data_IF_588617188130
#
_entry.id   IF_588617188130
#
_cell.length_a   1.000
_cell.length_b   1.000
_cell.length_c   1.000
_cell.angle_alpha   90.00
_cell.angle_beta   90.00
_cell.angle_gamma   90.00
#
_symmetry.space_group_name_H-M   'P 1'
#
loop_
_entity.id
_entity.type
_entity.pdbx_description
1 polymer ?
#
# COMPACT_ATOMS: atom_id res chain seq x y z
N UNK A 1 27.56 -1.67 -32.91
CA UNK A 1 28.36 -0.99 -30.78
C UNK A 1 27.55 -0.93 -29.82
N UNK A 2 26.13 -0.58 -29.67
CA UNK A 2 25.16 -0.46 -28.88
C UNK A 2 25.14 -2.17 -28.10
N UNK A 3 25.15 -3.16 -29.43
CA UNK A 3 24.59 -4.80 -28.96
C UNK A 3 25.30 -5.36 -28.16
N UNK A 4 26.96 -4.68 -28.64
CA UNK A 4 28.33 -5.67 -28.22
C UNK A 4 28.28 -4.97 -26.33
N UNK A 5 28.11 -3.78 -26.32
CA UNK A 5 28.22 -3.12 -24.53
C UNK A 5 27.38 -4.13 -23.66
N UNK A 6 25.66 -4.18 -24.32
CA UNK A 6 24.88 -4.77 -23.38
C UNK A 6 25.20 -6.44 -23.18
N UNK A 7 26.24 -7.32 -24.16
CA UNK A 7 26.47 -8.50 -23.81
C UNK A 7 27.17 -8.77 -23.02
N UNK A 8 28.14 -7.69 -22.60
CA UNK A 8 29.31 -7.78 -22.28
C UNK A 8 29.11 -6.77 -20.07
N UNK A 9 28.12 -6.51 -20.50
CA UNK A 9 27.58 -5.85 -18.93
C UNK A 9 26.81 -7.16 -18.12
N UNK A 10 26.17 -8.01 -18.81
CA UNK A 10 25.59 -9.45 -18.57
C UNK A 10 26.22 -10.51 -18.41
N UNK A 11 26.99 -10.80 -18.78
CA UNK A 11 28.62 -11.49 -18.48
C UNK A 11 29.26 -11.54 -17.46
N UNK A 12 29.23 -10.20 -17.07
CA UNK A 12 29.75 -9.19 -15.98
C UNK A 12 29.19 -9.30 -14.72
N UNK A 13 28.01 -9.81 -14.88
CA UNK A 13 26.86 -9.68 -13.90
C UNK A 13 26.81 -10.93 -13.83
N UNK A 14 26.55 -12.11 -14.66
CA UNK A 14 26.84 -13.92 -14.38
C UNK A 14 27.60 -13.99 -13.64
N UNK A 15 29.10 -13.48 -13.76
CA UNK A 15 30.40 -13.72 -13.65
C UNK A 15 30.67 -13.35 -11.98
N UNK A 16 29.70 -11.97 -11.87
CA UNK A 16 29.93 -11.60 -10.50
C UNK A 16 28.67 -12.44 -9.62
N UNK A 17 27.71 -12.65 -10.34
CA UNK A 17 26.89 -14.37 -9.06
C UNK A 17 27.70 -15.40 -9.01
N UNK A 18 28.62 -16.26 -9.86
CA UNK A 18 29.19 -16.94 -9.88
C UNK A 18 30.56 -16.69 -8.95
N UNK A 19 30.84 -16.10 -8.19
CA UNK A 19 31.88 -15.50 -7.07
C UNK A 19 31.59 -15.99 -5.39
N UNK A 20 30.04 -15.74 -5.07
CA UNK A 20 29.75 -15.62 -3.78
C UNK A 20 29.14 -16.97 -3.37
N UNK A 21 29.83 -18.10 -3.61
CA UNK A 21 29.58 -19.43 -2.78
C UNK A 21 30.39 -19.42 -2.25
N UNK A 22 30.57 -18.41 -0.69
CA UNK A 22 31.23 -19.77 0.06
C UNK A 22 30.05 -19.80 1.48
N UNK A 23 30.86 -21.31 0.97
CA UNK A 23 30.07 -22.28 2.26
C UNK A 23 30.44 -22.02 4.10
N UNK A 24 29.59 -21.36 4.68
CA UNK A 24 29.59 -20.77 6.03
C UNK A 24 28.86 -21.12 6.97
N UNK A 25 28.98 -21.58 7.96
CA UNK A 25 27.86 -22.21 9.03
C UNK A 25 26.64 -20.90 9.53
N UNK A 26 26.06 -21.85 10.19
CA UNK A 26 25.22 -20.69 10.56
C UNK A 26 25.51 -19.94 11.82
N UNK A 27 25.63 -19.10 12.14
CA UNK A 27 25.30 -18.03 13.56
C UNK A 27 24.02 -18.16 13.69
N UNK A 28 23.77 -18.83 14.97
CA UNK A 28 22.24 -18.58 15.53
C UNK A 28 22.30 -17.25 16.83
N UNK A 29 21.52 -16.89 16.48
CA UNK A 29 20.52 -16.29 17.11
C UNK A 29 20.88 -16.38 18.50
N UNK A 30 21.81 -15.88 19.35
CA UNK A 30 22.21 -15.72 20.48
C UNK A 30 21.52 -14.08 21.04
N UNK A 31 20.18 -14.70 21.56
CA UNK A 31 19.23 -13.57 22.95
C UNK A 31 20.62 -13.06 23.58
N UNK A 32 20.89 -11.48 23.36
CA UNK A 32 21.45 -10.70 24.54
C UNK A 32 19.88 -10.49 25.42
N UNK A 33 20.21 -10.35 26.32
CA UNK A 33 19.20 -9.81 27.71
C UNK A 33 19.03 -8.41 27.00
N UNK A 34 19.81 -8.17 26.60
CA UNK A 34 19.67 -6.18 26.60
C UNK A 34 19.34 -5.82 24.67
N UNK A 35 18.96 -6.45 24.29
CA UNK A 35 18.84 -6.11 22.53
C UNK A 35 17.15 -6.09 23.01
N UNK A 36 16.58 -4.93 22.63
CA UNK A 36 14.93 -4.31 23.00
C UNK A 36 14.53 -4.64 21.62
N UNK A 37 15.11 -4.78 20.76
CA UNK A 37 14.80 -4.96 19.25
C UNK A 37 16.17 -5.62 18.02
N UNK A 38 15.74 -6.44 17.32
CA UNK A 38 17.14 -7.26 16.80
C UNK A 38 16.23 -8.05 15.57
N UNK A 39 16.79 -7.88 14.40
CA UNK A 39 16.14 -8.14 13.07
C UNK A 39 16.39 -9.45 12.88
N UNK A 40 15.84 -10.70 12.44
CA UNK A 40 15.82 -12.02 12.65
C UNK A 40 16.48 -12.20 11.14
N UNK A 41 15.82 -11.22 9.86
CA UNK A 41 16.46 -11.71 8.68
C UNK A 41 18.47 -12.19 8.59
N UNK A 42 19.25 -11.46 9.03
CA UNK A 42 20.67 -12.46 9.05
C UNK A 42 20.95 -13.76 9.02
N UNK A 43 19.88 -14.08 10.48
CA UNK A 43 19.99 -15.64 10.65
C UNK A 43 18.77 -16.69 10.24
N UNK A 44 18.14 -16.41 9.37
CA UNK A 44 16.71 -17.24 8.79
C UNK A 44 17.40 -17.98 7.61
N UNK A 45 17.22 -19.40 7.78
CA UNK A 45 17.33 -19.88 6.47
C UNK A 45 16.22 -20.10 5.96
N UNK A 46 15.90 -20.07 4.81
CA UNK A 46 14.68 -20.98 4.29
C UNK A 46 14.90 -21.89 3.08
N UNK A 47 13.64 -22.50 2.58
CA UNK A 47 13.57 -23.43 1.94
C UNK A 47 12.00 -23.52 1.52
N UNK A 48 11.97 -23.36 -0.26
CA UNK A 48 11.45 -23.13 -1.33
C UNK A 48 10.56 -24.34 -1.74
N UNK A 49 8.74 -24.57 -0.93
CA UNK A 49 8.12 -25.96 -1.39
C UNK A 49 7.19 -25.59 -2.79
N UNK A 50 7.76 -25.58 -3.54
CA UNK A 50 6.85 -25.86 -4.87
C UNK A 50 5.71 -25.78 -4.87
N UNK A 51 5.33 -27.30 -4.60
CA UNK A 51 4.06 -27.90 -4.63
C UNK A 51 3.36 -27.84 -3.43
N UNK A 52 3.75 -26.91 -2.33
CA UNK A 52 3.24 -26.36 -0.90
C UNK A 52 2.38 -27.72 -0.06
N UNK A 53 3.08 -29.03 -0.21
CA UNK A 53 2.58 -30.34 0.21
C UNK A 53 3.26 -30.21 1.41
N UNK A 54 4.58 -29.83 2.20
CA UNK A 54 5.16 -30.20 2.94
C UNK A 54 4.57 -29.91 4.69
N UNK A 55 4.34 -30.32 5.19
CA UNK A 55 3.65 -30.25 6.41
C UNK A 55 5.36 -30.02 7.72
N UNK A 56 4.90 -29.13 8.96
CA UNK A 56 5.93 -29.38 10.07
C UNK A 56 6.49 -31.00 10.74
N UNK A 57 5.31 -31.74 9.95
CA UNK A 57 5.81 -33.12 10.11
C UNK A 57 7.05 -33.27 9.68
N UNK A 58 7.20 -33.17 7.95
CA UNK A 58 8.10 -33.48 7.06
C UNK A 58 9.13 -32.74 6.93
N UNK A 59 9.15 -31.22 7.77
CA UNK A 59 10.20 -30.60 7.99
C UNK A 59 11.11 -31.18 9.19
N UNK A 60 10.27 -31.82 10.07
CA UNK A 60 11.13 -32.03 11.69
C UNK A 60 11.93 -33.48 11.45
N UNK A 61 10.85 -34.80 10.79
CA UNK A 61 11.39 -35.97 10.39
C UNK A 61 12.78 -35.50 9.49
N UNK A 62 13.57 -34.35 9.69
CA UNK A 62 14.98 -34.91 9.32
C UNK A 62 15.34 -35.00 7.25
N UNK A 63 14.43 -34.86 6.51
CA UNK A 63 14.29 -34.79 5.11
C UNK A 63 15.45 -33.35 4.98
N UNK A 64 16.89 -34.27 4.48
CA UNK A 64 17.92 -33.53 3.92
C UNK A 64 17.32 -32.20 2.55
N UNK A 65 16.50 -31.80 3.39
CA UNK A 65 16.32 -30.74 2.45
C UNK A 65 17.20 -29.36 2.50
N UNK A 66 17.22 -28.84 1.20
CA UNK A 66 18.35 -27.48 0.79
C UNK A 66 17.87 -26.43 1.28
N UNK A 67 18.35 -26.38 2.74
CA UNK A 67 17.92 -24.68 3.05
C UNK A 67 19.09 -23.76 2.77
N UNK A 68 18.44 -22.40 2.12
CA UNK A 68 19.40 -21.51 1.81
C UNK A 68 19.65 -20.73 2.63
N UNK A 69 20.88 -19.96 2.99
CA UNK A 69 20.48 -18.75 4.11
C UNK A 69 20.96 -17.39 3.36
N UNK A 70 20.35 -16.69 4.07
CA UNK A 70 19.71 -15.33 3.84
C UNK A 70 20.97 -14.22 3.65
N UNK A 71 22.11 -14.52 4.11
CA UNK A 71 23.01 -13.58 3.82
C UNK A 71 22.75 -12.34 3.85
N UNK A 72 21.85 -11.59 5.04
CA UNK A 72 21.39 -10.12 4.93
C UNK A 72 21.11 -9.65 3.55
N UNK A 73 20.73 -10.52 3.25
CA UNK A 73 19.05 -9.81 1.82
C UNK A 73 18.13 -9.90 2.38
N UNK A 74 17.65 -8.84 2.24
CA UNK A 74 16.08 -9.22 2.45
C UNK A 74 15.06 -10.49 2.07
N UNK A 75 14.35 -10.34 3.07
CA UNK A 75 13.65 -11.95 2.69
C UNK A 75 12.17 -11.57 1.88
N UNK A 76 12.69 -11.67 0.35
CA UNK A 76 11.70 -11.07 -0.72
C UNK A 76 11.93 -12.36 -1.56
N UNK A 77 10.77 -12.92 -1.80
CA UNK A 77 10.44 -14.01 -2.53
C UNK A 77 9.65 -13.53 -3.65
N UNK A 78 8.99 -12.01 -3.54
CA UNK A 78 8.54 -11.74 -5.17
C UNK A 78 7.00 -12.01 -4.94
N UNK A 79 6.44 -12.23 -6.19
CA UNK A 79 5.15 -13.43 -6.37
C UNK A 79 5.94 -14.93 -6.55
N UNK A 80 5.21 -15.06 -5.65
CA UNK A 80 5.37 -16.73 -5.82
C UNK A 80 4.33 -17.86 -4.94
N UNK A 81 4.12 -18.50 -5.90
CA UNK A 81 2.65 -19.27 -5.80
C UNK A 81 3.43 -20.71 -5.09
N UNK A 82 4.85 -20.64 -4.37
CA UNK A 82 5.14 -21.33 -3.44
C UNK A 82 5.13 -21.32 -1.96
N UNK A 83 4.99 -22.20 -1.32
CA UNK A 83 5.17 -22.61 0.57
C UNK A 83 6.57 -21.94 0.70
N UNK A 84 6.84 -21.01 1.05
CA UNK A 84 8.30 -20.51 1.63
C UNK A 84 8.65 -21.35 3.42
N UNK A 85 9.13 -22.00 3.46
CA UNK A 85 9.47 -22.50 4.82
C UNK A 85 10.42 -21.51 5.22
N UNK A 86 10.71 -20.92 6.31
CA UNK A 86 11.70 -20.04 7.09
C UNK A 86 12.11 -21.07 8.73
N UNK A 87 13.43 -21.02 8.72
CA UNK A 87 13.85 -21.74 10.26
C UNK A 87 14.62 -20.77 10.66
N UNK A 88 14.64 -20.49 11.86
CA UNK A 88 15.33 -20.03 13.12
C UNK A 88 15.80 -20.36 14.25
N UNK A 89 17.30 -20.75 14.50
CA UNK A 89 17.63 -21.17 16.12
C UNK A 89 17.90 -20.04 16.50
N UNK A 90 16.92 -20.07 18.01
CA UNK A 90 17.01 -19.18 19.03
C UNK A 90 17.55 -19.95 20.45
N UNK A 91 18.24 -19.19 21.09
CA UNK A 91 19.07 -19.64 22.01
C UNK A 91 18.60 -18.84 23.12
N UNK A 92 18.43 -19.35 24.36
CA UNK A 92 18.09 -18.32 25.61
C UNK A 92 19.14 -18.27 26.62
N UNK A 93 20.40 -17.94 26.76
CA UNK A 93 21.54 -18.27 27.76
C UNK A 93 21.28 -17.81 28.88
N UNK A 94 20.17 -17.21 29.17
CA UNK A 94 19.90 -16.98 30.91
C UNK A 94 18.88 -18.20 31.40
N UNK A 95 19.35 -17.55 32.80
CA UNK A 95 19.04 -18.69 34.21
C UNK A 95 17.22 -17.94 34.24
N UNK A 96 16.97 -17.28 33.36
CA UNK A 96 14.83 -16.91 33.19
C UNK A 96 14.53 -16.96 32.04
N UNK A 97 13.14 -17.43 32.27
CA UNK A 97 12.38 -17.31 30.83
C UNK A 97 12.47 -15.87 30.35
N UNK A 98 12.57 -15.94 29.07
CA UNK A 98 12.44 -14.72 28.28
C UNK A 98 11.29 -14.91 27.12
N UNK A 99 10.20 -14.21 27.74
CA UNK A 99 8.90 -13.73 26.83
C UNK A 99 9.72 -12.02 25.56
N UNK A 100 9.13 -12.76 24.65
CA UNK A 100 9.56 -12.25 23.59
C UNK A 100 8.57 -11.91 22.52
N UNK A 101 8.61 -10.79 21.39
CA UNK A 101 7.43 -10.96 20.29
C UNK A 101 8.13 -10.73 19.23
N UNK A 102 8.11 -11.83 18.18
CA UNK A 102 8.33 -11.62 16.68
C UNK A 102 7.14 -10.37 16.25
N UNK A 103 7.35 -9.74 15.57
CA UNK A 103 6.57 -9.03 14.55
C UNK A 103 7.44 -9.51 12.94
N UNK A 104 6.15 -9.54 12.16
CA UNK A 104 5.82 -9.53 10.72
C UNK A 104 5.10 -8.31 10.05
N UNK A 105 6.10 -7.15 10.03
CA UNK A 105 5.02 -5.89 9.53
C UNK A 105 4.75 -6.10 8.28
N UNK A 106 3.88 -7.13 7.62
CA UNK A 106 3.54 -7.21 6.37
C UNK A 106 2.07 -8.00 6.55
N UNK A 107 0.59 -7.01 6.29
CA UNK A 107 -0.16 -7.54 7.07
C UNK A 107 -0.82 -8.60 5.59
N UNK A 108 -0.79 -8.21 4.69
CA UNK A 108 -1.34 -8.60 3.00
C UNK A 108 -0.96 -10.48 3.05
N UNK A 109 -0.29 -10.88 3.49
CA UNK A 109 0.19 -12.64 3.47
C UNK A 109 -0.82 -13.43 4.31
N UNK A 110 -0.95 -14.27 2.59
CA UNK A 110 -2.26 -14.93 3.00
C UNK A 110 -2.92 -16.31 4.14
N UNK A 111 -1.32 -16.88 4.59
CA UNK A 111 -1.17 -17.66 5.13
C UNK A 111 0.09 -17.73 5.65
N UNK A 112 0.07 -17.68 7.60
CA UNK A 112 1.45 -17.62 8.31
C UNK A 112 1.24 -18.27 9.46
N UNK A 113 1.68 -19.71 9.21
CA UNK A 113 1.79 -20.68 10.02
C UNK A 113 3.14 -20.81 11.15
N UNK A 114 3.30 -20.50 12.30
CA UNK A 114 4.16 -20.33 13.14
C UNK A 114 4.02 -21.58 14.15
N UNK A 115 5.29 -21.97 14.12
CA UNK A 115 5.64 -23.81 14.99
C UNK A 115 6.88 -22.79 15.80
N UNK A 116 6.61 -23.35 16.90
CA UNK A 116 7.92 -23.21 18.13
C UNK A 116 8.44 -24.72 18.18
N UNK A 117 9.42 -24.99 18.16
CA UNK A 117 10.10 -26.48 18.79
C UNK A 117 11.33 -26.57 19.55
N UNK A 118 11.06 -27.00 20.49
CA UNK A 118 12.63 -27.75 21.56
C UNK A 118 13.22 -28.68 20.93
N UNK A 119 14.48 -28.59 21.22
CA UNK A 119 15.62 -29.50 20.51
C UNK A 119 15.04 -30.96 21.25
N UNK A 120 14.33 -31.26 22.01
CA UNK A 120 13.89 -32.75 21.91
C UNK A 120 12.86 -33.21 21.24
N UNK A 121 12.71 -31.71 19.82
CA UNK A 121 11.30 -32.32 18.86
C UNK A 121 9.80 -31.79 19.19
N UNK A 122 9.62 -31.55 20.64
CA UNK A 122 8.45 -31.23 21.39
C UNK A 122 8.10 -29.93 21.08
N UNK A 123 6.74 -29.86 20.05
CA UNK A 123 6.07 -28.71 19.68
C UNK A 123 5.47 -27.49 21.28
N UNK A 124 6.42 -26.76 21.23
CA UNK A 124 5.94 -25.83 22.49
C UNK A 124 4.94 -24.66 22.36
N UNK A 125 4.35 -24.19 21.14
CA UNK A 125 3.71 -23.23 20.73
C UNK A 125 3.25 -23.32 18.93
N UNK A 126 1.84 -23.37 18.99
CA UNK A 126 1.80 -22.99 17.35
C UNK A 126 0.69 -22.00 16.97
N UNK A 127 0.67 -21.18 15.85
CA UNK A 127 -0.22 -20.06 15.96
C UNK A 127 -0.33 -20.17 14.22
N UNK A 128 -1.79 -20.28 14.15
CA UNK A 128 -1.70 -20.54 12.15
C UNK A 128 -2.98 -19.07 11.95
N UNK A 129 -2.67 -18.12 10.91
CA UNK A 129 -2.95 -17.09 10.98
C UNK A 129 -2.57 -16.58 9.67
N UNK A 130 -3.66 -14.99 8.81
CA UNK A 130 -3.25 -14.78 7.78
C UNK A 130 -4.12 -13.58 7.51
N UNK A 131 -3.93 -13.37 5.98
CA UNK A 131 -5.32 -12.82 5.49
C UNK A 131 -6.43 -13.65 5.15
N UNK A 132 -5.94 -14.65 4.82
CA UNK A 132 -7.42 -15.75 4.51
C UNK A 132 -7.79 -16.12 5.74
N UNK A 133 -7.70 -15.60 7.07
CA UNK A 133 -7.68 -16.16 8.22
C UNK A 133 -8.69 -15.54 9.19
N UNK A 134 -9.80 -15.57 9.59
CA UNK A 134 -10.51 -14.48 10.52
C UNK A 134 -8.93 -13.95 11.19
N UNK A 135 -9.60 -12.44 11.18
CA UNK A 135 -8.92 -11.51 12.23
C UNK A 135 -8.08 -12.12 13.71
N UNK A 136 -9.31 -12.68 14.48
CA UNK A 136 -9.84 -13.52 15.19
C UNK A 136 -8.49 -14.19 15.58
N UNK A 137 -8.02 -15.10 14.76
CA UNK A 137 -7.39 -15.79 14.75
C UNK A 137 -5.76 -15.53 15.01
N UNK A 138 -5.28 -14.21 15.16
CA UNK A 138 -4.09 -13.34 15.39
C UNK A 138 -3.71 -13.70 17.08
N UNK A 139 -2.87 -14.18 17.66
CA UNK A 139 -2.53 -14.04 19.21
C UNK A 139 -2.67 -12.70 19.77
N UNK A 140 -2.20 -11.57 19.32
CA UNK A 140 -2.36 -10.49 19.44
C UNK A 140 -2.95 -9.52 18.33
N UNK A 141 -4.37 -9.19 19.23
CA UNK A 141 -4.60 -8.41 18.01
C UNK A 141 -4.12 -6.48 17.24
N UNK A 142 -3.37 -6.90 16.31
CA UNK A 142 -2.72 -5.77 15.97
C UNK A 142 -2.51 -6.01 14.41
N UNK A 143 -2.51 -4.56 13.63
CA UNK A 143 -2.75 -4.77 12.03
C UNK A 143 -1.44 -5.42 11.23
N UNK A 144 -0.22 -5.58 12.20
CA UNK A 144 1.07 -6.35 11.39
C UNK A 144 0.84 -7.40 12.47
N UNK A 145 1.31 -8.77 12.12
CA UNK A 145 1.34 -10.10 12.98
C UNK A 145 2.74 -10.07 13.55
N UNK A 146 1.77 -9.96 15.36
CA UNK A 146 2.89 -10.26 16.35
C UNK A 146 2.79 -11.58 16.77
N UNK A 147 3.87 -12.33 17.21
CA UNK A 147 3.02 -13.90 17.94
C UNK A 147 4.31 -13.80 19.12
N UNK A 148 3.68 -14.11 19.85
CA UNK A 148 4.50 -14.14 20.88
C UNK A 148 5.41 -15.70 21.63
N UNK A 149 5.91 -15.31 21.49
CA UNK A 149 7.50 -16.59 21.99
C UNK A 149 7.68 -16.32 23.01
N UNK A 150 7.53 -17.52 23.85
CA UNK A 150 8.70 -17.56 25.21
C UNK A 150 9.72 -18.74 25.31
N UNK A 151 10.75 -18.25 25.40
CA UNK A 151 11.73 -19.13 25.76
C UNK A 151 12.47 -19.08 27.10
N UNK A 152 12.65 -20.91 27.31
CA UNK A 152 12.67 -21.37 28.72
C UNK A 152 14.35 -20.82 29.00
N UNK A 153 14.89 -20.88 30.49
CA UNK A 153 15.63 -20.69 30.91
C UNK A 153 16.61 -21.85 30.15
N UNK A 154 17.82 -21.49 29.86
CA UNK A 154 19.23 -21.98 29.47
C UNK A 154 18.80 -22.95 28.55
N UNK A 155 17.77 -22.58 27.28
CA UNK A 155 17.21 -23.85 26.52
C UNK A 155 17.43 -22.78 25.12
N UNK A 156 17.56 -23.93 23.86
CA UNK A 156 17.40 -23.84 22.53
C UNK A 156 16.10 -24.27 22.22
N UNK A 157 16.32 -24.02 20.93
CA UNK A 157 14.91 -23.99 20.13
C UNK A 157 14.52 -23.54 19.03
N UNK A 158 13.79 -24.14 18.06
CA UNK A 158 14.30 -23.65 16.31
C UNK A 158 12.53 -23.34 16.65
N UNK A 159 12.66 -21.94 15.39
CA UNK A 159 11.11 -21.70 15.26
C UNK A 159 10.82 -22.35 13.78
N UNK A 160 9.63 -22.69 13.15
CA UNK A 160 9.81 -22.68 12.06
C UNK A 160 8.38 -21.50 11.60
N UNK A 161 8.77 -21.16 10.35
CA UNK A 161 7.48 -20.14 9.68
C UNK A 161 7.07 -20.88 8.40
N UNK A 162 6.01 -20.77 8.26
CA UNK A 162 5.65 -21.38 6.80
C UNK A 162 4.58 -20.14 6.44
N UNK A 163 4.88 -19.49 5.18
CA UNK A 163 4.49 -18.45 4.67
C UNK A 163 3.86 -18.64 3.40
N UNK A 164 2.50 -18.22 2.50
CA UNK A 164 2.24 -18.45 1.57
C UNK A 164 0.75 -17.49 1.25
N UNK A 165 1.47 -17.43 0.17
CA UNK A 165 0.06 -15.84 -0.30
C UNK A 165 0.44 -15.64 -2.07
N UNK A 166 -0.69 -15.21 -3.01
CA UNK A 166 -1.10 -14.46 -3.78
C UNK A 166 -0.45 -13.55 -4.08
N UNK A 167 0.29 -12.41 -3.10
CA UNK A 167 0.92 -11.33 -3.28
C UNK A 167 2.32 -10.97 -3.02
N UNK A 168 3.13 -10.24 -3.39
CA UNK A 168 4.77 -10.32 -3.42
C UNK A 168 5.10 -11.15 -2.17
N UNK A 169 5.79 -11.87 -1.62
CA UNK A 169 5.82 -12.84 0.16
C UNK A 169 7.31 -11.73 0.11
N UNK A 170 7.17 -10.82 1.09
CA UNK A 170 8.20 -9.98 1.30
C UNK A 170 8.08 -9.97 3.27
N UNK A 171 8.88 -10.53 3.47
CA UNK A 171 8.84 -11.54 5.09
C UNK A 171 9.84 -11.02 6.25
N UNK A 172 9.69 -9.67 6.39
CA UNK A 172 10.52 -8.75 7.50
C UNK A 172 10.70 -9.18 8.93
N UNK A 173 11.78 -10.18 9.37
CA UNK A 173 11.01 -10.19 10.80
C UNK A 173 11.95 -9.53 12.00
N UNK A 174 11.38 -9.64 12.97
CA UNK A 174 12.02 -8.29 13.97
C UNK A 174 11.69 -9.30 15.02
N UNK A 175 12.36 -9.38 16.02
CA UNK A 175 12.22 -9.86 17.77
C UNK A 175 12.20 -8.64 18.27
N UNK A 176 10.99 -8.94 19.11
CA UNK A 176 11.38 -7.43 20.05
C UNK A 176 11.58 -8.29 21.30
N UNK A 177 12.05 -7.23 22.65
CA UNK A 177 11.31 -7.03 23.59
C UNK A 177 10.02 -6.37 23.77
N UNK A 178 9.19 -7.35 24.56
CA UNK A 178 7.58 -6.61 25.30
C UNK A 178 7.73 -5.02 25.72
N UNK A 179 8.45 -4.85 26.26
CA UNK A 179 8.34 -3.05 26.39
C UNK A 179 8.78 -2.50 25.00
N UNK A 180 10.00 -2.57 25.15
CA UNK A 180 10.36 -2.19 23.25
C UNK A 180 9.19 -2.04 22.18
N UNK A 181 8.77 -3.04 21.69
CA UNK A 181 7.19 -3.01 21.07
C UNK A 181 6.43 -2.13 21.16
N UNK A 182 5.63 -2.02 22.79
CA UNK A 182 4.85 -1.64 22.91
C UNK A 182 4.91 -0.19 23.25
N UNK A 183 6.29 0.20 22.96
CA UNK A 183 6.79 1.82 23.47
C UNK A 183 6.99 2.55 21.63
N UNK A 184 6.80 0.87 20.67
CA UNK A 184 7.56 1.62 19.10
C UNK A 184 5.81 1.55 18.40
N UNK A 185 5.21 0.60 18.89
CA UNK A 185 3.94 0.30 18.80
C UNK A 185 2.96 1.24 19.20
N UNK A 186 3.24 1.62 20.22
CA UNK A 186 2.07 3.13 20.31
C UNK A 186 2.45 4.82 19.66
N UNK A 187 3.88 4.86 20.09
CA UNK A 187 4.49 5.70 18.98
C UNK A 187 3.90 5.87 17.78
N UNK A 188 4.19 4.50 16.83
CA UNK A 188 3.28 4.27 15.29
C UNK A 188 1.91 4.66 15.41
N UNK A 189 0.98 4.13 16.35
CA UNK A 189 -0.33 4.48 16.51
C UNK A 189 -0.41 5.49 16.39
N UNK A 190 -0.07 6.35 17.39
CA UNK A 190 -0.35 7.40 17.37
C UNK A 190 -0.47 8.67 16.60
N UNK A 191 0.73 8.36 15.37
CA UNK A 191 1.32 9.11 14.45
C UNK A 191 0.21 8.34 13.39
N UNK A 192 -0.23 7.29 13.16
CA UNK A 192 -1.11 6.70 12.39
C UNK A 192 -2.57 7.48 12.49
N UNK A 193 -2.89 7.56 14.14
CA UNK A 193 -4.08 8.27 14.19
C UNK A 193 -3.76 9.82 14.00
N UNK A 194 -3.21 10.66 13.81
CA UNK A 194 -2.86 11.92 13.36
C UNK A 194 -2.74 12.06 11.89
N UNK A 195 -2.34 11.31 11.34
CA UNK A 195 -2.35 10.99 10.17
C UNK A 195 -3.99 10.83 9.33
N UNK A 196 -4.32 9.72 9.75
CA UNK A 196 -5.83 9.38 9.47
C UNK A 196 -6.83 10.47 9.48
N UNK A 197 -6.76 11.00 11.04
CA UNK A 197 -7.25 12.02 11.43
C UNK A 197 -7.33 13.17 10.25
N UNK A 198 -6.34 13.68 10.27
CA UNK A 198 -5.89 15.06 9.00
C UNK A 198 -6.10 14.54 7.79
N UNK A 199 -6.17 13.53 7.33
CA UNK A 199 -6.45 13.02 6.35
C UNK A 199 -8.12 12.52 5.60
N UNK A 200 -8.73 12.75 7.12
CA UNK A 200 -10.56 12.52 7.06
C UNK A 200 -10.85 13.98 6.79
N UNK A 201 -10.12 14.66 7.70
CA UNK A 201 -10.54 16.57 7.93
C UNK A 201 -10.53 16.72 5.89
N UNK A 202 -9.02 16.53 5.44
CA UNK A 202 -9.03 17.21 3.63
C UNK A 202 -10.07 16.13 3.22
N UNK A 203 -10.23 15.57 3.47
CA UNK A 203 -11.28 14.73 2.07
C UNK A 203 -12.59 15.39 2.68
N UNK A 204 -13.51 15.32 3.61
CA UNK A 204 -14.33 15.90 4.49
C UNK A 204 -15.05 17.20 3.87
N UNK A 205 -13.79 18.12 3.70
CA UNK A 205 -14.31 19.24 2.96
C UNK A 205 -14.87 19.24 1.16
N UNK A 206 -14.11 18.57 0.39
CA UNK A 206 -14.64 17.96 -1.06
C UNK A 206 -15.93 17.23 -0.63
N UNK A 207 -15.60 16.53 -0.04
CA UNK A 207 -17.04 15.29 0.29
C UNK A 207 -18.60 16.49 0.91
N UNK A 208 -18.55 16.92 1.55
CA UNK A 208 -19.65 17.88 1.81
C UNK A 208 -20.06 18.89 0.83
N UNK A 209 -19.00 19.50 0.14
CA UNK A 209 -19.39 20.30 -1.03
C UNK A 209 -19.43 19.82 -1.91
N UNK A 210 -19.52 18.55 -2.52
CA UNK A 210 -20.63 17.92 -3.88
C UNK A 210 -21.78 17.81 -3.20
N UNK A 211 -22.03 17.82 -1.80
CA UNK A 211 -23.98 17.76 -1.80
C UNK A 211 -24.85 18.59 -2.83
N UNK A 212 -24.08 19.67 -3.72
CA UNK A 212 -25.59 20.48 -4.17
C UNK A 212 -24.55 20.38 -5.77
N UNK A 213 -24.07 19.32 -5.94
CA UNK A 213 -23.55 19.29 -7.71
C UNK A 213 -24.14 18.28 -8.09
N UNK A 214 -24.30 17.79 -10.07
CA UNK A 214 -24.87 17.04 -10.50
C UNK A 214 -24.63 15.61 -9.99
N UNK A 215 -25.56 14.52 -10.00
CA UNK A 215 -25.41 13.42 -9.35
C UNK A 215 -23.79 12.71 -10.00
N UNK A 216 -23.95 12.61 -11.09
CA UNK A 216 -22.31 12.12 -11.79
C UNK A 216 -21.12 12.29 -10.80
N UNK A 217 -21.26 14.09 -11.23
CA UNK A 217 -19.62 14.64 -10.34
C UNK A 217 -19.65 14.52 -8.42
N UNK A 218 -21.05 13.97 -8.54
CA UNK A 218 -21.11 13.47 -6.88
C UNK A 218 -20.23 12.12 -6.98
N UNK A 219 -20.56 11.45 -7.26
CA UNK A 219 -20.27 9.47 -7.80
C UNK A 219 -19.11 9.74 -7.73
N UNK A 220 -18.73 10.12 -8.81
CA UNK A 220 -17.04 10.08 -9.52
C UNK A 220 -16.14 10.41 -8.36
N UNK A 221 -16.18 11.71 -8.08
CA UNK A 221 -15.51 12.06 -6.89
C UNK A 221 -15.69 11.61 -5.39
N UNK A 222 -16.86 11.24 -5.52
CA UNK A 222 -16.88 10.25 -4.06
C UNK A 222 -15.96 9.06 -4.06
N UNK A 223 -16.12 8.55 -5.01
CA UNK A 223 -15.93 7.51 -5.76
C UNK A 223 -14.04 6.89 -5.63
N UNK A 224 -13.77 8.19 -6.01
CA UNK A 224 -12.07 8.36 -6.88
C UNK A 224 -11.64 8.86 -5.02
N UNK A 225 -11.89 9.44 -3.75
CA UNK A 225 -11.45 9.75 -2.07
C UNK A 225 -11.63 7.97 -1.70
N UNK A 226 -13.36 7.77 -1.96
CA UNK A 226 -13.24 6.45 -0.99
C UNK A 226 -12.03 5.23 -1.04
N UNK A 227 -12.34 5.36 -2.45
CA UNK A 227 -11.80 3.99 -3.02
C UNK A 227 -10.03 3.73 -2.97
N UNK A 228 -9.46 4.86 -2.85
CA UNK A 228 -8.06 4.58 -2.87
C UNK A 228 -7.67 4.65 -1.13
N UNK A 229 -8.57 5.50 -0.49
CA UNK A 229 -8.67 5.52 1.04
C UNK A 229 -8.34 4.06 1.37
N UNK A 230 -9.95 2.86 1.47
CA UNK A 230 -9.88 1.77 1.75
C UNK A 230 -8.47 1.19 1.02
N UNK A 231 -8.14 1.15 -0.08
CA UNK A 231 -6.76 0.18 -0.59
C UNK A 231 -5.88 0.39 0.48
N UNK A 232 -5.32 1.86 0.53
CA UNK A 232 -4.35 2.25 1.72
C UNK A 232 -4.96 1.36 3.31
N UNK A 233 -5.96 1.53 3.87
CA UNK A 233 -6.68 0.96 4.50
C UNK A 233 -6.54 -0.68 4.95
N UNK A 234 -6.39 -1.07 3.66
CA UNK A 234 -5.94 -2.62 3.29
C UNK A 234 -4.70 -3.06 3.19
N UNK A 235 -3.76 -1.83 2.76
CA UNK A 235 -2.26 -2.34 2.69
C UNK A 235 -1.76 -2.35 4.12
N UNK A 236 -2.00 -1.52 4.61
CA UNK A 236 -1.92 -0.73 6.32
C UNK A 236 -1.93 -1.82 7.20
N UNK A 237 -3.15 -3.12 6.87
CA UNK A 237 -4.17 -3.59 7.83
C UNK A 237 -5.04 -3.17 8.61
N UNK A 238 -4.72 -2.13 8.64
CA UNK A 238 -6.23 -1.22 9.54
C UNK A 238 -7.59 -1.53 9.23
N UNK A 239 -7.51 -1.76 7.75
CA UNK A 239 -9.02 -2.17 7.13
C UNK A 239 -9.60 -3.36 7.88
N UNK A 240 -8.40 -4.67 7.71
CA UNK A 240 -8.84 -5.84 8.22
C UNK A 240 -9.33 -5.89 10.02
N UNK A 241 -8.36 -4.63 10.71
CA UNK A 241 -8.64 -4.62 12.32
C UNK A 241 -9.79 -4.31 12.29
N UNK A 242 -10.15 -2.94 12.00
CA UNK A 242 -11.37 -2.68 12.10
C UNK A 242 -12.78 -2.02 11.42
N UNK A 243 -12.47 -2.70 9.90
CA UNK A 243 -13.86 -2.27 9.41
C UNK A 243 -14.57 -4.13 9.04
N UNK A 244 -13.57 -4.92 8.34
CA UNK A 244 -13.94 -6.21 8.21
C UNK A 244 -13.68 -7.36 8.61
N UNK A 245 -13.22 -7.07 10.43
CA UNK A 245 -12.30 -8.85 10.56
C UNK A 245 -13.46 -9.51 10.68
N UNK A 246 -14.40 -10.23 10.50
CA UNK A 246 -15.06 -10.98 10.07
C UNK A 246 -15.19 -11.65 8.54
N UNK A 247 -14.76 -10.94 8.03
CA UNK A 247 -14.82 -11.17 6.40
C UNK A 247 -13.07 -11.41 5.61
N UNK A 248 -12.28 -12.32 5.92
CA UNK A 248 -11.15 -12.87 5.51
C UNK A 248 -11.73 -12.61 3.65
N UNK A 249 -12.77 -13.36 2.92
CA UNK A 249 -12.70 -13.62 1.94
C UNK A 249 -12.52 -11.74 0.86
N UNK A 250 -13.24 -11.16 1.60
CA UNK A 250 -13.10 -10.14 1.05
C UNK A 250 -11.99 -8.99 0.94
N UNK A 251 -10.96 -9.63 2.70
CA UNK A 251 -9.66 -8.94 2.74
C UNK A 251 -8.87 -9.58 1.92
N UNK A 252 -8.67 -10.49 1.22
CA UNK A 252 -8.00 -11.47 0.57
C UNK A 252 -8.01 -10.56 -1.22
N UNK A 253 -9.56 -10.36 -1.29
CA UNK A 253 -9.56 -10.10 -3.07
C UNK A 253 -10.26 -8.68 -3.08
N UNK A 254 -10.30 -8.03 -2.01
CA UNK A 254 -10.47 -6.72 -1.66
C UNK A 254 -9.45 -5.37 -2.44
N UNK A 255 -8.38 -6.09 -2.32
CA UNK A 255 -7.03 -5.33 -3.06
C UNK A 255 -7.12 -5.12 -4.56
N UNK A 256 -7.38 -6.34 -5.42
CA UNK A 256 -7.92 -6.59 -6.65
C UNK A 256 -9.37 -6.03 -7.34
N UNK A 257 -10.20 -5.27 -6.30
CA UNK A 257 -11.28 -4.54 -6.73
C UNK A 257 -10.86 -3.35 -6.12
N UNK A 258 -10.48 -2.89 -5.11
CA UNK A 258 -10.34 -1.10 -4.82
C UNK A 258 -9.46 -0.68 -5.90
N UNK A 259 -7.95 -0.85 -6.30
CA UNK A 259 -7.20 -0.64 -6.44
C UNK A 259 -7.64 -0.15 -8.33
N UNK A 260 -8.34 -1.31 -9.04
CA UNK A 260 -9.15 -1.20 -10.54
C UNK A 260 -10.58 -0.25 -10.10
N UNK A 261 -10.98 0.00 -9.25
CA UNK A 261 -12.59 1.05 -9.05
C UNK A 261 -11.71 2.45 -8.61
N UNK A 262 -10.77 2.50 -7.99
CA UNK A 262 -9.65 3.77 -7.97
C UNK A 262 -9.62 4.31 -9.28
N UNK A 263 -8.89 3.61 -9.97
CA UNK A 263 -8.37 4.02 -11.57
C UNK A 263 -9.61 4.66 -12.05
N UNK A 264 -10.42 3.66 -12.35
CA UNK A 264 -12.24 3.56 -12.96
C UNK A 264 -12.15 5.24 -12.41
N UNK A 265 -12.70 5.90 -11.31
CA UNK A 265 -13.20 6.81 -10.99
C UNK A 265 -11.99 8.09 -11.30
N UNK A 266 -10.51 7.91 -11.04
CA UNK A 266 -9.66 8.62 -11.53
C UNK A 266 -9.43 8.73 -12.58
N UNK A 267 -9.88 8.28 -14.05
CA UNK A 267 -10.06 8.11 -15.34
C UNK A 267 -11.20 8.63 -15.60
N UNK A 268 -12.44 8.88 -15.04
CA UNK A 268 -13.17 9.40 -14.79
C UNK A 268 -13.32 11.15 -15.02
N UNK A 269 -13.19 10.81 -13.68
CA UNK A 269 -12.17 12.29 -13.32
C UNK A 269 -11.80 13.20 -14.10
N UNK A 270 -10.40 12.75 -15.00
CA UNK A 270 -9.56 12.94 -15.71
C UNK A 270 -10.16 13.33 -16.98
N UNK A 271 -11.07 12.84 -17.56
CA UNK A 271 -11.92 12.87 -18.44
C UNK A 271 -13.11 14.43 -18.07
N UNK A 272 -13.56 14.59 -16.92
CA UNK A 272 -14.50 15.29 -16.77
C UNK A 272 -13.60 17.15 -16.39
N UNK A 273 -12.47 16.88 -16.08
CA UNK A 273 -11.15 17.88 -16.04
C UNK A 273 -11.57 18.40 -17.42
N UNK A 274 -10.67 17.24 -18.45
CA UNK A 274 -10.04 17.37 -19.90
C UNK A 274 -11.58 18.04 -20.84
N UNK A 275 -12.70 17.12 -20.70
CA UNK A 275 -13.53 17.54 -21.89
C UNK A 275 -13.89 19.02 -22.73
N UNK A 276 -13.57 20.12 -21.86
CA UNK A 276 -14.09 21.02 -22.48
C UNK A 276 -12.61 21.91 -23.25
N UNK A 277 -11.17 21.24 -22.57
CA UNK A 277 -10.12 21.53 -22.84
C UNK A 277 -9.39 21.30 -24.12
N UNK A 278 -9.88 19.73 -24.10
CA UNK A 278 -9.28 18.98 -25.55
C UNK A 278 -9.77 18.84 -26.69
N UNK A 279 -9.09 19.26 -27.95
CA UNK A 279 -9.83 19.07 -28.96
C UNK A 279 -9.37 17.88 -29.47
N UNK A 280 -8.59 16.26 -28.84
CA UNK A 280 -8.38 15.45 -29.18
C UNK A 280 -9.29 14.30 -28.62
N UNK A 281 -10.17 13.82 -29.30
CA UNK A 281 -11.50 13.00 -28.84
C UNK A 281 -11.01 11.63 -28.63
N UNK A 282 -10.01 11.24 -29.14
CA UNK A 282 -9.23 9.62 -28.77
C UNK A 282 -8.72 9.68 -27.87
N UNK A 283 -8.11 10.76 -27.19
CA UNK A 283 -7.52 11.07 -26.19
C UNK A 283 -8.67 10.84 -24.52
N UNK A 284 -10.15 11.38 -24.92
CA UNK A 284 -11.00 11.35 -24.09
C UNK A 284 -11.77 9.94 -23.99
N UNK A 285 -11.83 9.13 -25.45
CA UNK A 285 -12.32 8.08 -25.49
C UNK A 285 -11.64 6.93 -25.25
N UNK A 286 -10.23 7.30 -24.75
CA UNK A 286 -9.03 6.27 -24.36
C UNK A 286 -9.76 6.21 -22.80
N UNK A 287 -9.62 7.54 -22.22
CA UNK A 287 -10.26 7.57 -20.96
C UNK A 287 -11.24 7.21 -20.14
N UNK A 288 -12.40 6.58 -21.45
CA UNK A 288 -13.73 6.11 -20.88
C UNK A 288 -13.45 4.80 -21.41
N UNK A 289 -12.72 4.50 -22.45
CA UNK A 289 -12.27 3.12 -22.28
C UNK A 289 -11.64 2.55 -21.30
N UNK A 290 -10.72 3.24 -20.40
CA UNK A 290 -9.49 2.74 -19.20
C UNK A 290 -10.90 2.57 -17.94
N UNK A 291 -11.93 3.51 -18.53
CA UNK A 291 -12.45 3.65 -16.83
C UNK A 291 -13.66 2.29 -16.85
N UNK A 292 -13.99 1.93 -18.26
CA UNK A 292 -14.76 1.00 -18.62
C UNK A 292 -14.26 -0.12 -18.25
N UNK A 293 -12.79 -0.52 -18.91
CA UNK A 293 -11.87 -1.57 -18.49
C UNK A 293 -11.80 -1.88 -16.79
N UNK A 294 -11.24 -0.70 -16.36
CA UNK A 294 -11.08 -0.81 -15.04
C UNK A 294 -12.61 -1.21 -14.01
N UNK A 295 -13.57 -0.82 -14.58
CA UNK A 295 -14.67 -1.19 -13.60
C UNK A 295 -15.26 -2.36 -14.35
N UNK A 296 -14.45 -3.19 -15.20
CA UNK A 296 -15.01 -4.87 -15.47
C UNK A 296 -13.88 -5.15 -14.30
N UNK A 297 -12.48 -5.08 -14.36
CA UNK A 297 -11.51 -5.50 -13.62
C UNK A 297 -11.98 -5.47 -12.15
N UNK A 298 -12.85 -4.42 -11.73
CA UNK A 298 -13.42 -4.75 -10.24
C UNK A 298 -14.15 -5.48 -9.63
N UNK A 299 -15.03 -6.25 -11.20
CA UNK A 299 -15.72 -7.54 -10.70
C UNK A 299 -14.67 -8.91 -11.01
N UNK A 300 -13.97 -8.33 -11.85
CA UNK A 300 -12.62 -9.54 -12.04
C UNK A 300 -12.38 -10.59 -11.19
N UNK A 301 -12.42 -10.01 -9.91
CA UNK A 301 -12.00 -11.15 -9.26
C UNK A 301 -12.75 -12.51 -8.95
N UNK A 302 -14.28 -12.08 -8.67
CA UNK A 302 -15.09 -13.21 -8.59
C UNK A 302 -15.54 -14.89 -9.56
N UNK A 303 -14.39 -14.20 -11.06
CA UNK A 303 -14.55 -15.09 -11.58
C UNK A 303 -13.15 -15.61 -12.44
N UNK A 304 -12.29 -14.74 -12.15
CA UNK A 304 -10.53 -14.93 -12.67
C UNK A 304 -9.82 -14.74 -11.07
N UNK A 305 -8.85 -16.06 -11.59
CA UNK A 305 -7.61 -15.70 -10.31
C UNK A 305 -6.78 -14.71 -10.20
N UNK A 306 -6.53 -14.47 -8.68
CA UNK A 306 -6.08 -13.17 -8.11
C UNK A 306 -4.49 -12.31 -8.79
N UNK A 307 -3.60 -13.43 -9.04
CA UNK A 307 -2.54 -13.12 -10.28
C UNK A 307 -2.75 -12.47 -11.01
N UNK A 308 -4.05 -12.83 -12.25
CA UNK A 308 -4.09 -12.43 -13.11
C UNK A 308 -4.80 -10.97 -13.23
N UNK A 309 -6.01 -10.63 -11.98
CA UNK A 309 -6.54 -9.48 -11.91
C UNK A 309 -5.34 -8.17 -11.64
N UNK A 310 -4.71 -8.83 -11.00
CA UNK A 310 -3.27 -7.55 -10.57
C UNK A 310 -2.56 -7.19 -11.37
N UNK A 311 -2.11 -8.42 -12.66
CA UNK A 311 -1.18 -8.18 -13.35
C UNK A 311 -1.90 -7.21 -14.19
N UNK A 312 -3.33 -7.32 -14.96
CA UNK A 312 -3.82 -6.65 -15.47
C UNK A 312 -4.56 -5.35 -15.33
N UNK A 313 -4.52 -5.33 -13.77
CA UNK A 313 -4.67 -3.59 -13.01
C UNK A 313 -3.22 -3.21 -12.92
N UNK A 314 -1.93 -3.47 -12.74
CA UNK A 314 -0.91 -3.04 -12.99
C UNK A 314 -0.51 -2.48 -14.16
N UNK A 315 -0.89 -3.42 -15.45
CA UNK A 315 -1.10 -2.63 -16.98
C UNK A 315 -2.19 -1.71 -16.80
N UNK A 316 -2.91 -1.37 -17.10
CA UNK A 316 -4.26 -0.64 -16.32
C UNK A 316 -2.82 0.52 -16.04
N UNK A 317 -2.85 0.46 -14.79
CA UNK A 317 -2.35 1.74 -13.72
C UNK A 317 -0.82 2.45 -14.85
N UNK A 318 -0.35 1.33 -15.32
CA UNK A 318 0.87 2.26 -16.31
C UNK A 318 0.13 3.11 -17.01
N UNK A 319 -0.85 2.45 -17.95
CA UNK A 319 -1.48 3.11 -18.71
C UNK A 319 -1.94 4.35 -18.78
N UNK A 320 -2.63 4.25 -17.97
CA UNK A 320 -3.44 5.86 -16.97
C UNK A 320 -2.06 6.41 -16.50
N UNK A 321 -1.43 6.18 -15.66
CA UNK A 321 -0.04 7.02 -15.47
C UNK A 321 0.50 7.94 -16.48
N UNK A 322 1.19 6.97 -18.08
CA UNK A 322 1.22 7.28 -18.89
C UNK A 322 0.36 8.49 -19.32
N UNK A 323 -0.91 8.49 -19.56
CA UNK A 323 -2.10 9.31 -20.28
C UNK A 323 -2.46 10.57 -19.28
N UNK A 324 -2.09 10.37 -17.93
CA UNK A 324 -2.08 11.57 -16.83
C UNK A 324 -0.63 12.27 -17.22
N UNK A 325 0.25 11.71 -17.71
CA UNK A 325 1.75 12.32 -17.22
C UNK A 325 1.61 13.51 -19.02
N UNK A 326 1.11 12.49 -19.95
CA UNK A 326 0.98 13.08 -21.34
C UNK A 326 0.23 14.33 -20.95
N UNK A 327 -1.11 14.40 -20.95
CA UNK A 327 -2.13 15.19 -20.51
C UNK A 327 -1.90 16.15 -19.82
N UNK A 328 -0.97 16.04 -18.69
CA UNK A 328 -0.37 17.23 -17.34
C UNK A 328 0.79 18.43 -18.08
N UNK A 329 1.42 17.18 -18.83
CA UNK A 329 2.23 18.44 -19.82
C UNK A 329 1.63 19.13 -20.71
N UNK A 330 1.00 18.28 -21.87
CA UNK A 330 0.66 18.58 -23.24
C UNK A 330 -1.01 20.23 -23.39
N UNK A 331 -1.23 19.63 -22.13
CA UNK A 331 -2.28 21.02 -21.76
C UNK A 331 -2.03 21.50 -20.57
N UNK A 332 -1.22 22.13 -19.93
CA UNK A 332 -0.85 22.49 -18.55
C UNK A 332 -1.47 24.05 -18.70
N UNK A 333 -0.69 24.97 -20.00
CA UNK A 333 -1.33 26.01 -20.37
C UNK A 333 -2.46 26.42 -20.29
N UNK A 334 -3.41 25.55 -20.74
CA UNK A 334 -4.80 25.59 -21.02
C UNK A 334 -5.76 26.06 -20.48
N UNK A 335 -5.26 24.97 -18.70
CA UNK A 335 -6.30 24.70 -17.33
C UNK A 335 -6.24 25.50 -16.83
N UNK A 336 -7.56 26.25 -15.92
CA UNK A 336 -7.38 27.14 -14.96
C UNK A 336 -6.61 26.27 -13.52
N UNK A 337 -6.21 27.42 -12.62
CA UNK A 337 -5.16 27.11 -11.09
C UNK A 337 -6.08 25.80 -10.86
N UNK A 338 -7.21 26.11 -10.20
CA UNK A 338 -7.78 24.95 -9.49
C UNK A 338 -7.17 23.75 -10.28
N UNK A 339 -7.62 23.34 -11.40
CA UNK A 339 -7.59 22.23 -12.19
C UNK A 339 -6.07 21.99 -11.89
N UNK A 340 -5.14 23.11 -12.33
CA UNK A 340 -4.03 22.49 -12.43
C UNK A 340 -3.05 21.54 -10.49
N UNK A 341 -3.49 22.49 -9.80
CA UNK A 341 -3.25 21.64 -8.43
C UNK A 341 -3.75 20.30 -8.15
N UNK A 342 -4.81 19.82 -8.53
CA UNK A 342 -5.58 18.88 -8.87
C UNK A 342 -4.39 17.42 -9.76
N UNK A 343 -3.89 18.01 -10.86
CA UNK A 343 -3.32 17.02 -11.78
C UNK A 343 -1.95 16.95 -10.87
N UNK A 344 -1.30 18.37 -10.45
CA UNK A 344 0.27 18.09 -9.68
C UNK A 344 -0.29 16.82 -8.66
N UNK A 345 -1.32 16.67 -7.96
CA UNK A 345 -1.37 15.83 -6.55
C UNK A 345 -1.85 14.37 -7.24
N UNK A 346 -2.55 14.20 -8.50
CA UNK A 346 -2.52 12.75 -9.28
C UNK A 346 -1.17 12.52 -9.86
N UNK A 347 -0.26 13.36 -9.82
CA UNK A 347 1.12 12.70 -10.32
C UNK A 347 1.82 12.44 -9.35
N UNK A 348 1.70 12.89 -7.70
CA UNK A 348 2.23 12.87 -6.93
C UNK A 348 1.91 11.34 -6.29
N UNK A 349 0.78 10.78 -6.88
CA UNK A 349 -0.23 9.60 -6.03
C UNK A 349 0.41 8.70 -6.90
N UNK A 350 0.94 8.78 -8.50
CA UNK A 350 1.53 8.15 -9.27
C UNK A 350 2.57 7.49 -8.92
N UNK A 351 3.69 8.59 -8.55
CA UNK A 351 5.35 8.86 -8.15
C UNK A 351 5.42 8.13 -6.87
N UNK A 352 4.33 8.06 -6.13
CA UNK A 352 4.53 7.40 -4.44
C UNK A 352 3.85 6.23 -4.76
N UNK A 353 3.26 5.56 -6.03
CA UNK A 353 2.64 4.16 -6.58
C UNK A 353 3.86 3.51 -6.63
N UNK A 354 4.58 4.12 -7.62
CA UNK A 354 5.57 3.55 -8.32
C UNK A 354 7.11 4.06 -7.99
N UNK A 355 7.37 4.35 -6.52
CA UNK A 355 8.28 4.38 -5.37
C UNK A 355 7.78 2.91 -4.30
N UNK A 356 6.50 3.01 -4.29
CA UNK A 356 6.15 1.58 -3.72
C UNK A 356 6.81 0.52 -4.37
N UNK A 357 6.16 0.60 -5.30
CA UNK A 357 6.64 -0.77 -6.17
C UNK A 357 7.64 -1.29 -6.11
N UNK A 358 9.01 -0.10 -6.40
CA UNK A 358 9.77 -0.51 -6.51
C UNK A 358 10.56 -1.00 -5.19
N UNK A 359 9.93 -0.32 -4.03
CA UNK A 359 10.89 -0.92 -2.76
C UNK A 359 10.06 -2.41 -2.83
N UNK A 360 9.02 -2.63 -3.31
CA UNK A 360 8.24 -3.80 -3.13
C UNK A 360 9.35 -4.88 -3.81
N UNK A 361 9.53 -4.68 -5.15
CA UNK A 361 10.70 -5.25 -5.45
C UNK A 361 12.20 -5.88 -5.16
N UNK A 362 12.61 -5.16 -4.52
CA UNK A 362 14.03 -4.96 -3.94
C UNK A 362 14.91 -4.07 -5.04
N UNK A 363 14.34 -3.38 -6.20
CA UNK A 363 14.59 -2.33 -6.57
C UNK A 363 15.43 -1.03 -6.22
N UNK A 364 15.24 -0.58 -5.01
CA UNK A 364 15.69 0.51 -4.55
C UNK A 364 15.47 -0.09 -3.17
N UNK A 365 16.61 0.09 -2.21
CA UNK A 365 16.69 -0.01 -0.43
C UNK A 365 15.94 0.32 0.11
N UNK A 366 15.16 -0.69 0.74
CA UNK A 366 13.57 -0.05 1.47
C UNK A 366 14.90 1.59 2.51
N UNK A 367 14.17 3.26 2.31
CA UNK A 367 14.43 3.93 2.78
C UNK A 367 13.82 3.65 4.38
N UNK A 368 15.00 4.09 5.53
CA UNK A 368 13.73 4.44 6.81
C UNK A 368 13.45 5.30 7.29
N UNK A 369 13.85 6.12 6.75
CA UNK A 369 13.49 7.61 6.54
C UNK A 369 11.99 8.17 6.55
N UNK A 370 11.21 7.65 5.38
CA UNK A 370 9.95 7.41 5.00
C UNK A 370 9.07 6.68 5.55
N UNK A 371 8.16 7.26 6.03
CA UNK A 371 6.69 6.54 6.12
C UNK A 371 6.33 6.51 5.59
N UNK A 372 5.87 5.46 4.79
CA UNK A 372 5.32 4.66 3.71
C UNK A 372 5.24 5.36 2.24
N UNK A 373 6.00 5.61 1.08
CA UNK A 373 6.05 6.47 0.20
C UNK A 373 4.73 6.69 -0.22
N UNK A 374 3.67 5.81 -0.37
CA UNK A 374 2.19 5.30 -0.10
C UNK A 374 1.38 6.63 0.32
N UNK A 375 1.68 6.42 1.61
CA UNK A 375 1.21 7.53 2.55
C UNK A 375 1.36 9.35 2.27
N UNK A 376 2.40 9.12 2.07
CA UNK A 376 3.27 10.66 1.89
C UNK A 376 2.56 11.30 0.54
N UNK A 377 2.42 9.92 -0.54
CA UNK A 377 1.74 9.84 -2.00
C UNK A 377 0.09 10.46 -1.64
N UNK A 378 -0.56 9.67 -1.13
CA UNK A 378 -1.68 9.74 -0.83
C UNK A 378 -2.46 11.22 -0.11
N UNK A 379 -1.64 11.56 1.27
CA UNK A 379 -1.58 12.93 1.45
C UNK A 379 -1.68 13.49 0.72
N UNK A 380 -0.36 14.02 0.05
CA UNK A 380 -0.25 15.36 -1.25
C UNK A 380 -1.58 15.13 -2.06
N UNK A 381 -1.74 14.02 -2.71
CA UNK A 381 -3.10 13.86 -3.53
C UNK A 381 -4.42 14.31 -2.56
N UNK A 382 -5.04 13.73 -1.63
CA UNK A 382 -5.88 14.29 -0.43
C UNK A 382 -5.52 16.25 0.12
N UNK A 383 -4.55 16.52 -0.05
CA UNK A 383 -4.53 17.95 0.11
C UNK A 383 -4.50 18.82 -1.23
N UNK A 384 -4.26 18.43 -2.14
CA UNK A 384 -4.44 18.71 -3.64
C UNK A 384 -5.60 19.09 -3.70
N UNK A 385 -6.66 18.05 -3.88
CA UNK A 385 -8.12 18.11 -3.36
C UNK A 385 -8.68 18.73 -2.96
N UNK A 386 -8.29 19.06 -1.61
CA UNK A 386 -8.67 20.05 -0.58
C UNK A 386 -8.92 21.00 -1.31
N UNK A 387 -7.36 21.77 -1.36
CA UNK A 387 -6.86 23.35 -2.00
C UNK A 387 -7.14 23.52 -3.54
N UNK A 388 -7.17 22.60 -4.23
CA UNK A 388 -8.25 22.48 -5.31
C UNK A 388 -9.60 23.12 -5.80
N UNK A 389 -10.30 22.23 -4.41
CA UNK A 389 -11.79 22.86 -4.13
C UNK A 389 -11.48 24.24 -3.35
N UNK A 390 -10.85 24.38 -2.46
CA UNK A 390 -10.78 25.54 -1.96
C UNK A 390 -10.87 26.88 -2.97
N UNK A 391 -9.85 26.40 -3.99
CA UNK A 391 -9.39 27.83 -4.56
C UNK A 391 -10.93 28.18 -6.29
N UNK A 392 -11.15 26.85 -5.93
CA UNK A 392 -12.42 27.41 -6.69
C UNK A 392 -13.26 28.03 -6.14
N UNK A 393 -13.67 28.02 -4.78
CA UNK A 393 -14.57 28.67 -3.97
C UNK A 393 -14.48 29.95 -3.77
N UNK A 394 -13.36 30.27 -3.20
CA UNK A 394 -12.73 31.44 -3.42
C UNK A 394 -13.32 32.06 -4.58
N UNK A 395 -12.66 31.83 -5.84
CA UNK A 395 -12.76 32.49 -7.02
C UNK A 395 -14.40 32.55 -7.28
N UNK A 396 -15.20 31.63 -7.11
CA UNK A 396 -16.55 31.84 -7.23
C UNK A 396 -17.21 32.57 -6.75
N UNK A 397 -16.65 32.76 -4.90
CA UNK A 397 -17.63 33.80 -4.02
C UNK A 397 -16.79 35.31 -4.42
N UNK A 398 -15.69 35.29 -5.06
CA UNK A 398 -14.93 36.58 -5.65
C UNK A 398 -15.58 37.04 -6.68
N UNK A 399 -16.29 36.11 -7.50
CA UNK A 399 -17.03 36.62 -8.85
C UNK A 399 -18.62 37.13 -8.37
N UNK A 400 -18.91 35.97 -6.94
CA UNK A 400 -20.18 36.57 -7.43
C UNK A 400 -20.57 38.15 -6.31
N UNK A 401 -19.32 38.10 -5.71
CA UNK A 401 -18.96 39.73 -5.24
C UNK A 401 -18.57 40.77 -6.39
N UNK A 402 -18.20 40.41 -7.26
CA UNK A 402 -17.97 41.61 -8.37
C UNK A 402 -19.38 41.40 -9.32
N UNK A 403 -20.07 40.61 -9.24
CA UNK A 403 -21.42 40.67 -10.19
C UNK A 403 -22.16 41.94 -9.32
N UNK A 404 -22.31 41.49 -8.59
CA UNK A 404 -23.21 41.89 -7.31
C UNK A 404 -22.88 44.07 -7.41
N UNK A 405 -21.14 44.18 -7.29
CA UNK A 405 -20.67 45.26 -7.35
C UNK A 405 -21.21 46.22 -8.49
N UNK A 406 -20.65 45.52 -9.99
CA UNK A 406 -21.70 45.76 -10.92
C UNK A 406 -22.62 45.86 -11.17
N UNK A 407 -23.93 45.23 -10.42
CA UNK A 407 -25.05 45.74 -10.73
C UNK A 407 -25.70 46.78 -9.94
N UNK A 408 -25.21 46.67 -8.38
CA UNK A 408 -25.24 48.07 -7.71
C UNK A 408 -24.78 49.42 -8.93
N UNK A 409 -23.81 49.45 -9.17
CA UNK A 409 -23.37 50.49 -10.21
C UNK A 409 -24.34 50.70 -11.28
N UNK A 410 -24.48 49.83 -12.42
CA UNK A 410 -25.50 50.27 -13.12
C UNK A 410 -27.07 50.70 -12.27
N UNK A 411 -27.35 50.01 -11.34
CA UNK A 411 -28.60 50.98 -10.61
C UNK A 411 -28.36 51.97 -9.79
N UNK A 412 -27.02 52.59 -9.63
CA UNK A 412 -26.57 53.76 -9.37
C UNK A 412 -26.56 54.66 -10.51
N UNK A 413 -26.24 54.76 -11.39
CA UNK A 413 -25.70 54.60 -12.54
C UNK A 413 -27.14 55.10 -13.88
N UNK A 414 -28.63 54.27 -13.14
CA UNK A 414 -29.83 54.69 -13.69
C UNK A 414 -30.08 55.76 -13.69
N UNK A 415 -30.90 56.75 -14.64
CA UNK A 415 -31.24 57.90 -14.50
C UNK A 415 -32.34 57.91 -13.83
N UNK A 416 -32.78 58.60 -12.51
CA UNK A 416 -33.66 58.82 -11.89
C UNK A 416 -34.81 59.83 -12.95
N UNK A 417 -35.10 59.18 -14.14
CA UNK A 417 -36.16 59.34 -14.91
C UNK A 417 -37.38 59.00 -15.03
N UNK A 418 -38.13 59.81 -13.93
CA UNK A 418 -39.48 60.43 -14.25
C UNK A 418 -40.16 60.95 -13.06
N UNK A 419 -40.33 61.70 -13.16
CA UNK A 419 -41.82 62.70 -12.44
C UNK A 419 -41.55 64.28 -12.16
N UNK A 420 -41.82 65.01 -13.24
CA UNK A 420 -42.23 65.94 -13.51
C UNK A 420 -43.35 65.88 -13.93
N UNK A 421 -44.84 66.37 -13.16
CA UNK A 421 -46.02 66.39 -13.89
C UNK A 421 -46.24 67.13 -14.50
N UNK A 422 -46.65 66.88 -15.89
CA UNK A 422 -47.67 68.25 -16.91
C UNK A 422 -48.36 68.68 -16.13
N UNK A 423 -47.78 70.45 -16.50
CA UNK A 423 -48.30 70.96 -15.88
C UNK A 423 -49.97 71.48 -16.96
N UNK A 424 -50.45 71.76 -16.58
CA UNK A 424 -51.96 72.18 -17.62
C UNK A 424 -52.22 73.72 -17.91
#
# INVERSE_FOLDING_TARGET
MKDTLSSLLLVALLLAQLISVQLSHATEVTLSSVAEQQKLTPYVSYYVDTNKLLEIADITAGNDLPWTKTHNQQLNFGFSDAAIWLSINVQNPTPFNAKRLIELPYSLIDNVEFYHINNQGRLLANYIMGSAQHFSSRPIAHHNFIIPLTLPADASSTIFLRVTGNHSLHVPMTLWSIEAFWKVSQFENQLNFVYFTLLLALMAYPLYRLSPRPRIRRYVFSGMIVTPLLALLTIEGYGFQYLWPDNPEWNQTGLATLIPGSLAFLCLYLHIIFYQTTPNIKTLDMLVSLAIINILLLFAPIIFEYSVVLILGLVSAITYSITLLYMSVRYWHKIARPKKITLLGFNWLVLSCLIFVLAITDTIPAFPVIETPLQIGFFLYAFSLFWAQLATTTRASLLAKKKIQQRLQRVSESPIHSATPPCH
#
